data_IF_802074721076
#
_entry.id   IF_802074721076
#
_cell.length_a   1.000
_cell.length_b   1.000
_cell.length_c   1.000
_cell.angle_alpha   90.00
_cell.angle_beta   90.00
_cell.angle_gamma   90.00
#
_symmetry.space_group_name_H-M   'P 1'
#
loop_
_entity.id
_entity.type
_entity.pdbx_description
1 polymer ?
#
# COMPACT_ATOMS: atom_id res chain seq x y z
N UNK A 1 -36.66 7.78 36.79
CA UNK A 1 -35.36 6.57 35.91
C UNK A 1 -34.21 6.88 35.83
N UNK A 2 -32.94 6.51 36.09
CA UNK A 2 -31.53 6.78 36.00
C UNK A 2 -31.25 5.30 34.94
N UNK A 3 -31.66 5.76 33.68
CA UNK A 3 -31.32 5.00 32.53
C UNK A 3 -29.89 4.20 33.09
N UNK A 4 -29.17 2.84 33.52
CA UNK A 4 -28.35 1.97 33.65
C UNK A 4 -27.60 1.90 32.14
N UNK A 5 -26.78 2.80 32.08
CA UNK A 5 -25.43 2.56 31.19
C UNK A 5 -24.73 1.25 31.12
N UNK A 6 -25.01 0.44 30.05
CA UNK A 6 -24.98 -0.86 29.53
C UNK A 6 -22.84 -0.80 29.71
N UNK A 7 -22.46 -1.67 30.94
CA UNK A 7 -20.85 -1.48 30.59
C UNK A 7 -20.48 -2.27 29.30
N UNK A 8 -21.03 -3.08 28.65
CA UNK A 8 -20.97 -3.96 27.72
C UNK A 8 -20.66 -3.15 26.19
N UNK A 9 -21.56 -1.98 25.87
CA UNK A 9 -21.92 -1.41 24.93
C UNK A 9 -20.37 -0.41 24.98
N UNK A 10 -20.30 0.14 25.97
CA UNK A 10 -18.98 1.14 26.71
C UNK A 10 -17.66 0.46 25.84
N UNK A 11 -17.29 -0.73 26.79
CA UNK A 11 -16.20 -1.53 26.36
C UNK A 11 -15.96 -1.97 24.83
N UNK A 12 -16.85 -2.08 24.34
CA UNK A 12 -17.39 -2.75 22.92
C UNK A 12 -16.99 -1.27 21.55
N UNK A 13 -17.09 -0.14 22.05
CA UNK A 13 -16.88 1.23 21.67
C UNK A 13 -15.10 1.31 21.86
N UNK A 14 -14.81 1.37 23.37
CA UNK A 14 -13.69 1.55 23.47
C UNK A 14 -12.44 0.52 22.79
N UNK A 15 -12.81 -0.62 22.39
CA UNK A 15 -12.18 -1.96 21.99
C UNK A 15 -12.29 -1.73 19.96
N UNK A 16 -13.39 -1.03 19.36
CA UNK A 16 -12.88 -0.39 18.08
C UNK A 16 -12.51 0.47 17.94
N UNK A 17 -12.13 1.37 19.32
CA UNK A 17 -11.34 3.02 19.10
C UNK A 17 -9.86 2.67 18.81
N UNK A 18 -9.79 1.58 19.79
CA UNK A 18 -8.00 0.93 20.36
C UNK A 18 -7.45 0.23 18.55
N UNK A 19 -8.44 -0.67 18.48
CA UNK A 19 -7.93 -1.33 16.93
C UNK A 19 -7.89 -0.35 15.60
N UNK A 20 -9.12 0.56 15.43
CA UNK A 20 -8.76 1.37 14.72
C UNK A 20 -7.67 1.91 14.36
N UNK A 21 -6.92 2.71 16.01
CA UNK A 21 -5.92 3.37 16.14
C UNK A 21 -4.51 2.65 15.44
N UNK A 22 -5.01 1.55 15.92
CA UNK A 22 -3.77 0.84 16.03
C UNK A 22 -3.67 0.42 13.88
N UNK A 23 -4.32 0.31 13.28
CA UNK A 23 -4.82 -0.12 11.89
C UNK A 23 -4.24 1.70 11.37
N UNK A 24 -4.81 2.45 11.75
CA UNK A 24 -4.50 4.05 10.70
C UNK A 24 -2.66 3.98 11.42
N UNK A 25 -2.11 3.70 12.58
CA UNK A 25 -0.76 3.98 12.79
C UNK A 25 0.08 3.46 11.98
N UNK A 26 -0.04 1.77 11.74
CA UNK A 26 0.58 0.82 11.22
C UNK A 26 0.41 0.84 9.41
N UNK A 27 -0.72 1.53 8.75
CA UNK A 27 -0.78 2.70 7.46
C UNK A 27 0.44 3.19 7.47
N UNK A 28 0.20 4.25 8.50
CA UNK A 28 1.23 5.98 8.50
C UNK A 28 2.54 5.18 8.43
N UNK A 29 3.15 3.88 9.39
CA UNK A 29 4.68 3.49 9.41
C UNK A 29 4.70 3.26 8.42
N UNK A 30 3.72 2.24 7.57
CA UNK A 30 4.01 1.41 6.88
C UNK A 30 4.22 2.73 5.05
N UNK A 31 3.39 3.31 5.35
CA UNK A 31 3.96 4.64 4.06
C UNK A 31 5.18 4.91 4.60
N UNK A 32 5.78 5.50 5.70
CA UNK A 32 6.76 6.23 5.57
C UNK A 32 7.73 5.57 5.59
N UNK A 33 7.96 4.32 6.11
CA UNK A 33 9.24 3.37 6.10
C UNK A 33 9.57 2.67 4.21
N UNK A 34 8.19 3.14 4.00
CA UNK A 34 8.21 2.25 2.59
C UNK A 34 9.15 3.31 1.65
N UNK A 35 8.82 4.55 2.13
CA UNK A 35 9.23 5.80 1.41
C UNK A 35 10.62 6.11 2.16
N UNK A 36 10.97 5.74 3.15
CA UNK A 36 12.32 5.96 3.81
C UNK A 36 13.56 4.96 3.09
N UNK A 37 12.95 3.94 3.25
CA UNK A 37 13.79 2.87 2.57
C UNK A 37 14.38 2.88 1.21
N UNK A 38 13.02 3.61 0.04
CA UNK A 38 13.37 3.56 -1.20
C UNK A 38 14.67 4.63 -1.34
N UNK A 39 14.95 5.78 -0.68
CA UNK A 39 15.17 6.69 -0.29
C UNK A 39 16.53 6.30 -0.30
N UNK A 40 16.78 5.52 0.98
CA UNK A 40 17.98 5.23 1.67
C UNK A 40 18.81 4.46 0.43
N UNK A 41 18.06 2.82 0.20
CA UNK A 41 18.71 2.42 -1.37
C UNK A 41 19.15 2.69 -2.23
N UNK A 42 17.95 3.87 -2.87
CA UNK A 42 18.38 4.59 -4.10
C UNK A 42 19.78 5.22 -3.69
N UNK A 43 19.42 6.17 -2.55
CA UNK A 43 21.28 7.14 -2.50
C UNK A 43 22.26 6.19 -2.12
N UNK A 44 21.78 4.48 -1.41
CA UNK A 44 23.32 3.82 -1.98
C UNK A 44 23.53 3.07 -3.05
N UNK A 45 23.33 3.70 -4.08
CA UNK A 45 23.39 2.78 -5.33
C UNK A 45 25.12 3.70 -5.80
N UNK A 46 25.77 2.91 -6.38
CA UNK A 46 27.44 3.26 -6.59
C UNK A 46 26.86 3.51 -8.41
N UNK A 47 26.50 3.03 -9.23
CA UNK A 47 25.79 3.51 -10.09
C UNK A 47 25.19 4.82 -10.19
N UNK A 48 24.54 5.08 -11.64
CA UNK A 48 23.26 5.96 -11.98
C UNK A 48 21.96 5.68 -11.87
N UNK A 49 21.75 5.47 -10.83
CA UNK A 49 20.15 5.64 -9.95
C UNK A 49 19.08 6.57 -10.74
N UNK A 50 18.09 6.13 -11.23
CA UNK A 50 17.21 7.22 -12.14
C UNK A 50 15.31 6.87 -11.89
N UNK A 51 14.78 7.44 -10.91
CA UNK A 51 13.49 7.60 -10.25
C UNK A 51 12.43 7.12 -11.73
N UNK A 52 13.03 7.60 -12.63
CA UNK A 52 12.31 7.55 -13.62
C UNK A 52 11.70 6.42 -15.15
N UNK A 53 13.68 6.20 -14.89
CA UNK A 53 13.85 4.31 -15.51
C UNK A 53 14.02 3.19 -14.68
N UNK A 54 14.60 3.38 -13.12
CA UNK A 54 14.62 1.90 -12.63
C UNK A 54 13.33 1.83 -12.26
N UNK A 55 13.27 0.37 -12.15
CA UNK A 55 12.19 0.40 -11.39
C UNK A 55 12.24 0.37 -9.66
N UNK A 56 11.47 0.25 -9.08
CA UNK A 56 11.09 0.10 -8.17
C UNK A 56 11.48 -1.47 -7.30
N UNK A 57 11.47 -2.94 -8.45
CA UNK A 57 11.64 -3.72 -8.24
C UNK A 57 13.31 -3.57 -7.95
N UNK A 58 14.30 -2.97 -8.95
CA UNK A 58 15.12 -2.48 -8.94
C UNK A 58 16.30 -2.82 -7.78
N UNK A 59 15.60 -1.93 -7.08
CA UNK A 59 16.00 -1.99 -5.25
C UNK A 59 15.87 -3.08 -4.80
N UNK A 60 15.40 -4.11 -5.01
CA UNK A 60 15.49 -5.37 -4.33
C UNK A 60 16.19 -6.38 -4.98
N UNK A 61 16.92 -5.92 -6.28
CA UNK A 61 17.47 -7.06 -6.52
C UNK A 61 18.95 -7.51 -5.86
N UNK A 62 18.84 -8.99 -5.94
CA UNK A 62 20.22 -9.48 -4.88
C UNK A 62 21.43 -9.44 -5.50
N UNK A 63 21.81 -9.30 -7.07
CA UNK A 63 23.06 -9.65 -7.77
C UNK A 63 23.22 -8.37 -8.36
N UNK A 64 24.17 -8.24 -9.29
CA UNK A 64 24.39 -6.94 -10.13
C UNK A 64 24.51 -7.32 -11.47
N UNK A 65 23.94 -6.61 -12.62
CA UNK A 65 23.87 -7.53 -13.97
C UNK A 65 22.89 -6.67 -14.94
N UNK A 66 22.76 -6.79 -16.08
CA UNK A 66 21.74 -6.04 -17.06
C UNK A 66 20.56 -7.36 -16.93
N UNK A 67 19.48 -6.23 -16.85
CA UNK A 67 17.89 -6.74 -16.30
C UNK A 67 17.20 -6.25 -17.11
N UNK A 68 15.71 -6.52 -17.63
CA UNK A 68 15.19 -6.40 -18.51
C UNK A 68 15.03 -6.61 -19.96
N UNK A 69 14.62 -7.64 -20.73
CA UNK A 69 15.23 -7.86 -22.31
C UNK A 69 14.52 -6.58 -22.64
N UNK A 70 13.62 -6.49 -22.47
CA UNK A 70 12.60 -5.35 -23.65
C UNK A 70 13.24 -3.85 -23.30
N UNK A 71 13.66 -3.53 -22.30
CA UNK A 71 14.55 -2.43 -21.73
C UNK A 71 15.90 -2.76 -21.05
N UNK A 72 16.53 -3.07 -21.36
CA UNK A 72 17.71 -3.10 -20.53
C UNK A 72 18.79 -2.52 -19.85
N UNK A 73 19.12 -2.94 -18.84
CA UNK A 73 19.39 -1.27 -17.84
C UNK A 73 20.42 -2.53 -16.56
N UNK A 74 21.54 -1.91 -16.32
CA UNK A 74 22.51 -1.91 -15.36
C UNK A 74 21.42 -2.06 -14.18
N UNK A 75 21.76 -3.00 -12.98
CA UNK A 75 21.42 -2.58 -11.64
C UNK A 75 22.31 -3.09 -10.87
N UNK A 76 22.22 -2.58 -10.31
CA UNK A 76 23.62 -2.99 -8.70
C UNK A 76 22.68 -2.04 -7.54
N UNK A 77 22.62 -3.34 -6.78
CA UNK A 77 21.24 -2.93 -5.60
C UNK A 77 21.92 -3.21 -3.96
N UNK A 78 23.17 -2.37 -3.45
CA UNK A 78 24.21 -2.89 -2.41
C UNK A 78 23.75 -3.02 -0.91
N UNK A 79 22.44 -2.46 -1.05
CA UNK A 79 21.12 -2.35 -0.11
C UNK A 79 19.71 -3.04 -0.36
N UNK A 80 19.90 -4.01 -1.20
CA UNK A 80 18.66 -4.88 -1.78
C UNK A 80 18.20 -5.16 -0.58
N UNK A 81 18.38 -5.85 0.80
CA UNK A 81 18.32 -6.40 1.87
C UNK A 81 17.27 -5.66 2.85
N UNK A 82 17.59 -4.10 2.66
CA UNK A 82 16.85 -3.16 3.30
C UNK A 82 15.63 -3.14 2.46
N UNK A 83 15.49 -2.88 1.40
CA UNK A 83 14.70 -2.61 0.26
C UNK A 83 13.41 -4.08 0.14
N UNK A 84 13.93 -5.09 0.50
CA UNK A 84 13.04 -5.97 0.68
C UNK A 84 12.61 -7.13 1.64
N UNK A 85 13.21 -6.14 2.73
CA UNK A 85 12.76 -5.88 4.26
C UNK A 85 11.62 -5.19 4.26
N UNK A 86 11.37 -3.67 3.78
CA UNK A 86 10.78 -2.89 3.28
C UNK A 86 9.43 -3.48 2.82
N UNK A 87 9.67 -4.07 1.87
CA UNK A 87 8.67 -4.54 0.80
C UNK A 87 7.67 -5.04 2.03
N UNK A 88 8.35 -6.51 2.27
CA UNK A 88 8.12 -7.17 3.67
C UNK A 88 6.88 -6.80 4.63
N UNK A 89 7.76 -5.44 5.46
CA UNK A 89 6.92 -4.70 6.27
C UNK A 89 5.96 -4.07 5.51
N UNK A 90 5.80 -3.05 3.84
CA UNK A 90 4.79 -2.81 4.11
C UNK A 90 3.66 -3.75 4.04
N UNK A 91 3.91 -5.08 3.27
CA UNK A 91 2.73 -5.87 2.96
C UNK A 91 2.20 -6.24 4.45
N UNK A 92 2.61 -6.62 5.44
CA UNK A 92 2.59 -6.83 7.03
C UNK A 92 1.90 -5.78 7.10
N UNK A 93 2.14 -4.43 7.35
CA UNK A 93 1.85 -3.25 8.01
C UNK A 93 0.13 -2.70 6.90
N UNK A 94 -0.15 -2.99 5.95
CA UNK A 94 -1.04 -3.21 5.01
C UNK A 94 -2.19 -3.97 5.51
N UNK A 95 -1.83 -4.95 5.57
CA UNK A 95 -2.51 -6.41 5.94
C UNK A 95 -2.78 -6.01 7.68
N UNK A 96 -2.66 -5.76 8.28
CA UNK A 96 -2.47 -5.65 9.83
C UNK A 96 -3.61 -4.20 9.98
N UNK A 97 -3.61 -2.74 8.80
CA UNK A 97 -4.05 -1.99 8.99
C UNK A 97 -5.53 -2.26 8.11
N UNK A 98 -5.85 -3.12 7.28
CA UNK A 98 -6.96 -3.60 6.84
C UNK A 98 -7.94 -4.51 7.87
N UNK A 99 -7.33 -5.47 8.54
CA UNK A 99 -7.68 -6.23 9.38
C UNK A 99 -8.15 -5.27 10.59
N UNK A 100 -7.72 -4.23 11.18
CA UNK A 100 -7.94 -3.62 12.40
C UNK A 100 -9.06 -2.52 11.84
N UNK A 101 -8.41 -1.62 11.05
CA UNK A 101 -9.88 -0.76 10.54
C UNK A 101 -11.17 -1.48 10.08
N UNK A 102 -11.56 -2.64 10.58
CA UNK A 102 -12.72 -2.77 10.01
C UNK A 102 -14.22 -2.27 10.21
N UNK A 103 -14.01 -1.31 11.04
CA UNK A 103 -15.49 -0.42 11.91
C UNK A 103 -15.61 0.71 10.38
N UNK A 104 -14.46 1.26 10.19
CA UNK A 104 -14.48 2.34 8.87
C UNK A 104 -14.85 2.17 7.75
N UNK A 105 -15.11 0.89 7.23
CA UNK A 105 -15.04 0.12 5.36
C UNK A 105 -17.30 0.41 5.75
N UNK A 106 -17.77 0.43 6.24
CA UNK A 106 -19.27 0.05 6.49
C UNK A 106 -19.47 -1.51 6.27
N UNK A 107 -20.20 -2.17 6.16
CA UNK A 107 -20.80 -3.80 5.90
C UNK A 107 -21.54 -4.10 4.27
N UNK A 108 -21.10 -3.68 3.30
CA UNK A 108 -21.51 -3.65 2.03
C UNK A 108 -20.96 -4.55 1.25
N UNK A 109 -20.99 -5.23 0.05
CA UNK A 109 -20.05 -6.48 -0.31
C UNK A 109 -19.09 -5.57 -1.40
N UNK A 110 -19.32 -4.54 -1.69
CA UNK A 110 -17.80 -3.52 -2.41
C UNK A 110 -16.72 -3.00 -0.98
N UNK A 111 -17.72 -3.09 0.42
CA UNK A 111 -16.31 -3.26 1.73
C UNK A 111 -15.84 -4.41 2.02
N UNK A 112 -16.44 -5.45 1.18
CA UNK A 112 -15.92 -6.88 1.54
C UNK A 112 -14.99 -6.85 0.19
N UNK A 113 -14.74 -6.90 -0.93
CA UNK A 113 -14.32 -6.53 -1.72
C UNK A 113 -12.92 -5.89 -1.60
N UNK A 114 -13.50 -4.92 -1.39
CA UNK A 114 -12.34 -3.31 -1.03
C UNK A 114 -10.77 -3.86 -0.42
N UNK A 115 -11.79 -5.14 0.80
CA UNK A 115 -10.51 -4.84 2.38
C UNK A 115 -10.06 -6.80 1.22
N UNK A 116 -10.90 -7.53 0.76
CA UNK A 116 -10.06 -8.69 0.89
C UNK A 116 -9.10 -8.33 -0.64
N UNK A 117 -9.21 -7.62 -1.55
CA UNK A 117 -8.41 -7.63 -2.36
C UNK A 117 -7.26 -6.56 -2.41
N UNK A 118 -6.88 -5.64 -0.74
CA UNK A 118 -6.57 -4.65 -0.69
C UNK A 118 -5.12 -6.13 0.44
N UNK A 119 -5.92 -6.61 1.15
CA UNK A 119 -5.39 -7.97 1.41
C UNK A 119 -4.36 -8.74 1.02
N UNK A 120 -5.01 -9.30 -0.23
CA UNK A 120 -4.26 -9.92 -1.28
C UNK A 120 -3.28 -8.86 -1.83
N UNK A 121 -3.70 -7.70 -2.20
CA UNK A 121 -2.27 -6.66 -2.23
C UNK A 121 -1.24 -6.90 -1.40
N UNK A 122 -1.47 -6.96 0.00
CA UNK A 122 -0.71 -6.56 0.80
C UNK A 122 0.12 -8.01 0.57
N UNK A 123 -0.61 -9.29 1.00
CA UNK A 123 0.42 -10.36 0.64
C UNK A 123 1.61 -10.61 -0.91
N UNK A 124 0.61 -9.59 -1.82
CA UNK A 124 2.01 -9.59 -2.93
C UNK A 124 3.29 -8.59 -2.44
N UNK A 125 2.84 -7.87 -1.69
CA UNK A 125 4.26 -6.99 -1.22
C UNK A 125 5.47 -8.46 -0.62
N UNK A 126 4.54 -8.60 0.56
CA UNK A 126 5.18 -10.05 1.18
C UNK A 126 6.07 -11.07 -0.43
N UNK A 127 5.31 -11.89 -1.27
CA UNK A 127 5.87 -12.45 -2.21
C UNK A 127 7.08 -11.76 -3.06
N UNK A 128 6.87 -10.32 -3.94
CA UNK A 128 8.10 -9.28 -3.99
C UNK A 128 9.29 -9.06 -2.90
N UNK A 129 8.97 -9.28 -1.80
CA UNK A 129 10.01 -8.88 -0.91
C UNK A 129 10.90 -10.19 -0.67
N UNK A 130 10.25 -11.27 -0.97
CA UNK A 130 10.95 -12.54 -0.39
C UNK A 130 11.08 -13.14 -1.83
N UNK A 131 11.13 -12.41 -2.70
CA UNK A 131 11.64 -13.01 -3.85
C UNK A 131 11.68 -12.32 -5.10
N UNK A 132 12.91 -11.36 -5.09
CA UNK A 132 13.80 -10.91 -5.49
C UNK A 132 13.15 -10.93 -7.17
N UNK A 133 13.23 -10.01 -7.96
CA UNK A 133 12.84 -9.71 -8.96
C UNK A 133 14.40 -10.71 -10.27
N UNK A 134 14.92 -10.56 -10.13
CA UNK A 134 16.57 -11.35 -10.52
C UNK A 134 16.68 -12.75 -10.18
N UNK A 135 16.19 -12.68 -8.64
CA UNK A 135 16.34 -14.58 -8.88
C UNK A 135 15.00 -15.89 -9.14
N UNK A 136 13.41 -15.03 -9.01
CA UNK A 136 12.52 -15.57 -9.71
C UNK A 136 11.82 -14.60 -10.44
N UNK A 137 11.73 -13.94 -11.42
CA UNK A 137 10.99 -12.88 -12.30
C UNK A 137 9.45 -13.26 -11.91
N UNK A 138 9.59 -14.69 -12.44
CA UNK A 138 7.42 -15.29 -12.80
C UNK A 138 7.21 -15.11 -11.11
N UNK A 139 8.06 -15.15 -10.30
CA UNK A 139 6.76 -15.39 -9.00
C UNK A 139 7.18 -13.82 -8.22
N UNK A 140 7.76 -12.89 -8.46
CA UNK A 140 8.11 -11.64 -8.43
C UNK A 140 7.15 -10.57 -9.03
N UNK A 141 6.66 -10.78 -10.74
CA UNK A 141 5.81 -10.65 -11.33
C UNK A 141 4.23 -11.15 -10.36
N UNK A 142 3.79 -11.90 -10.38
CA UNK A 142 2.85 -12.67 -9.68
C UNK A 142 2.60 -11.68 -8.71
N UNK A 143 3.56 -11.13 -7.53
CA UNK A 143 3.23 -10.21 -6.54
C UNK A 143 2.62 -9.23 -6.95
N UNK A 144 3.52 -8.72 -8.28
CA UNK A 144 3.14 -7.50 -8.52
C UNK A 144 1.80 -7.26 -9.21
N UNK A 145 1.71 -8.32 -10.07
CA UNK A 145 -0.06 -8.25 -10.10
C UNK A 145 -0.90 -8.80 -8.98
N UNK A 146 -0.44 -8.59 -8.23
CA UNK A 146 -1.13 -9.05 -6.94
C UNK A 146 -1.30 -7.41 -6.03
N UNK A 147 -0.40 -6.76 -6.10
CA UNK A 147 -0.22 -5.40 -5.42
C UNK A 147 -1.12 -4.44 -6.70
N UNK A 148 -0.60 -4.42 -7.69
CA UNK A 148 -0.87 -3.44 -8.71
C UNK A 148 -2.11 -3.49 -9.93
N UNK A 149 -2.45 -4.71 -9.97
CA UNK A 149 -3.47 -5.03 -10.22
C UNK A 149 -4.83 -5.33 -9.29
N UNK A 150 -4.92 -6.30 -8.45
CA UNK A 150 -5.62 -6.73 -7.18
C UNK A 150 -5.79 -5.58 -6.44
N UNK A 151 -4.67 -5.47 -5.81
CA UNK A 151 -4.50 -4.39 -4.55
C UNK A 151 -5.31 -2.85 -5.27
N UNK A 152 -4.85 -2.41 -5.91
CA UNK A 152 -5.74 -1.03 -6.84
C UNK A 152 -7.22 -1.06 -7.62
N UNK A 153 -7.75 -2.87 -7.96
CA UNK A 153 -8.88 -3.16 -8.13
C UNK A 153 -10.12 -2.50 -6.57
N UNK A 154 -8.89 -3.35 -5.50
CA UNK A 154 -9.70 -3.30 -4.21
C UNK A 154 -9.81 -1.24 -3.78
N UNK A 155 -8.73 -0.79 -4.05
CA UNK A 155 -8.82 0.85 -3.95
C UNK A 155 -10.15 1.47 -4.52
N UNK A 156 -10.23 0.56 -6.18
CA UNK A 156 -11.05 1.20 -7.15
C UNK A 156 -12.77 0.86 -6.25
N UNK A 157 -12.74 -0.25 -5.41
CA UNK A 157 -13.90 -0.93 -4.91
C UNK A 157 -13.99 0.42 -4.01
N UNK A 158 -13.18 0.18 -3.17
CA UNK A 158 -13.08 1.49 -2.08
C UNK A 158 -13.23 3.26 -2.29
N UNK A 159 -13.32 3.44 -3.28
CA UNK A 159 -14.08 4.49 -4.16
C UNK A 159 -15.54 4.44 -4.33
N UNK A 160 -15.90 3.42 -3.90
CA UNK A 160 -17.52 3.42 -4.20
C UNK A 160 -18.30 2.57 -2.82
N UNK A 161 -17.68 2.81 -1.12
CA UNK A 161 -17.83 2.82 -0.17
C UNK A 161 -19.50 3.81 0.24
N UNK A 162 -20.10 3.62 0.92
CA UNK A 162 -21.47 4.95 0.97
C UNK A 162 -21.16 5.54 2.09
N UNK A 163 -21.64 6.59 1.97
CA UNK A 163 -21.05 7.88 2.22
C UNK A 163 -21.37 7.85 4.17
N UNK A 164 -22.17 7.18 4.76
CA UNK A 164 -22.29 6.78 6.28
C UNK A 164 -21.40 5.70 6.47
N UNK A 165 -20.45 5.57 5.80
CA UNK A 165 -19.44 4.74 5.97
C UNK A 165 -18.25 5.92 6.52
N UNK A 166 -17.00 5.69 7.25
CA UNK A 166 -16.38 6.26 7.30
C UNK A 166 -15.42 6.85 6.10
N UNK A 167 -14.57 5.63 5.72
CA UNK A 167 -13.81 5.77 4.44
C UNK A 167 -15.00 6.20 2.94
N UNK A 168 -15.90 6.14 3.02
CA UNK A 168 -16.87 6.65 1.82
C UNK A 168 -17.16 7.88 2.03
N UNK A 169 -16.76 8.67 2.99
CA UNK A 169 -16.78 10.42 2.89
C UNK A 169 -15.46 10.61 2.20
N UNK A 170 -14.75 9.73 2.35
CA UNK A 170 -12.78 10.36 1.47
C UNK A 170 -13.25 9.88 -0.33
N UNK A 171 -14.44 8.94 -0.43
CA UNK A 171 -14.58 8.19 -2.16
C UNK A 171 -13.99 9.37 -3.36
N UNK A 172 -14.42 10.56 -3.06
CA UNK A 172 -13.34 11.32 -4.62
C UNK A 172 -12.31 11.03 -4.18
N UNK A 173 -11.36 11.41 -3.49
CA UNK A 173 -10.26 11.10 -3.09
C UNK A 173 -9.79 9.93 -3.20
N UNK A 174 -10.31 8.87 -3.11
CA UNK A 174 -9.93 7.50 -3.20
C UNK A 174 -10.33 7.15 -4.92
N UNK A 175 -11.35 7.81 -5.14
CA UNK A 175 -11.14 7.47 -7.11
C UNK A 175 -10.53 8.02 -7.86
N UNK A 176 -9.96 9.26 -7.11
CA UNK A 176 -8.86 9.76 -7.85
C UNK A 176 -7.52 8.87 -7.86
N UNK A 177 -7.02 8.61 -6.87
CA UNK A 177 -5.97 7.57 -6.67
C UNK A 177 -6.24 6.40 -7.07
N UNK A 178 -7.50 5.60 -7.33
CA UNK A 178 -8.11 4.34 -8.26
C UNK A 178 -7.95 4.46 -9.50
N UNK A 179 -8.13 5.53 -9.85
CA UNK A 179 -8.16 6.23 -11.42
C UNK A 179 -6.28 5.67 -12.39
N UNK A 180 -5.75 6.90 -11.03
CA UNK A 180 -4.43 6.82 -11.30
C UNK A 180 -3.47 6.04 -11.26
N UNK A 181 -3.76 4.65 -10.17
CA UNK A 181 -3.37 3.77 -9.95
C UNK A 181 -3.68 2.64 -11.36
N UNK A 182 -4.76 2.55 -11.33
CA UNK A 182 -5.01 1.28 -12.80
C UNK A 182 -4.61 2.11 -13.86
N UNK A 183 -4.50 3.68 -14.39
CA UNK A 183 -3.71 3.83 -15.42
C UNK A 183 -2.58 3.71 -15.56
N UNK A 184 -1.80 3.83 -13.87
CA UNK A 184 -0.43 3.86 -14.33
C UNK A 184 0.27 2.30 -14.42
N UNK A 185 -0.80 1.17 -13.84
CA UNK A 185 -0.67 -0.11 -13.87
C UNK A 185 -0.31 -0.49 -15.25
N UNK A 186 -1.58 -0.57 -16.30
CA UNK A 186 -1.91 -0.46 -17.08
C UNK A 186 -0.99 -0.08 -18.56
N UNK A 187 -0.56 1.42 -18.09
CA UNK A 187 0.71 1.29 -19.46
C UNK A 187 2.03 0.91 -18.94
N UNK A 188 2.35 0.90 -17.33
CA UNK A 188 3.67 0.20 -16.59
C UNK A 188 4.23 -0.86 -17.23
N UNK A 189 2.92 -2.35 -16.93
CA UNK A 189 2.92 -3.08 -17.61
C UNK A 189 3.39 -3.89 -19.33
N UNK A 190 3.17 -3.44 -20.15
CA UNK A 190 3.68 -3.13 -21.50
C UNK A 190 4.63 -2.16 -21.15
N UNK A 191 5.40 -1.77 -20.35
CA UNK A 191 7.02 -0.86 -20.49
C UNK A 191 6.53 0.44 -21.51
N UNK A 192 5.08 0.90 -21.31
CA UNK A 192 4.70 2.12 -21.38
C UNK A 192 5.16 3.48 -20.43
N UNK A 193 6.40 4.23 -20.54
CA UNK A 193 6.19 4.94 -19.55
C UNK A 193 6.21 7.05 -19.81
N UNK A 194 5.53 7.34 -20.34
CA UNK A 194 5.53 8.66 -21.29
C UNK A 194 5.25 9.41 -19.74
N UNK A 195 6.25 10.69 -20.00
CA UNK A 195 6.88 11.38 -19.05
C UNK A 195 7.38 11.49 -18.28
N UNK A 196 7.85 10.63 -17.74
CA UNK A 196 8.39 10.04 -16.28
C UNK A 196 8.62 8.90 -16.39
N UNK A 197 8.63 8.28 -17.69
CA UNK A 197 9.73 6.65 -17.58
C UNK A 197 8.64 5.51 -16.95
N UNK A 198 9.44 4.23 -17.45
CA UNK A 198 8.54 3.30 -16.28
C UNK A 198 9.14 3.09 -15.27
N UNK A 199 9.91 3.23 -14.76
CA UNK A 199 10.02 3.08 -13.32
C UNK A 199 9.12 4.51 -12.42
N UNK A 200 9.20 5.61 -13.50
CA UNK A 200 7.57 6.57 -12.62
C UNK A 200 6.20 5.78 -12.76
N UNK A 201 5.86 5.26 -13.83
CA UNK A 201 4.55 4.40 -14.00
C UNK A 201 4.14 3.16 -12.51
N UNK A 202 5.58 2.88 -12.77
CA UNK A 202 5.24 1.19 -11.49
C UNK A 202 5.13 2.35 -9.82
N UNK A 203 6.32 3.42 -9.77
CA UNK A 203 6.01 4.25 -8.69
C UNK A 203 4.02 4.49 -8.55
N UNK A 204 4.19 5.22 -9.48
CA UNK A 204 2.28 5.70 -9.16
C UNK A 204 1.77 4.49 -9.13
N UNK A 205 1.96 3.83 -9.68
CA UNK A 205 0.96 2.39 -9.50
C UNK A 205 0.90 1.60 -8.45
N UNK A 206 2.14 1.49 -7.62
CA UNK A 206 2.30 0.32 -6.81
C UNK A 206 1.98 2.04 -5.12
N UNK A 207 2.16 3.08 -5.31
CA UNK A 207 1.79 3.77 -4.21
C UNK A 207 0.89 4.36 -3.85
N UNK A 208 -0.20 4.58 -4.93
CA UNK A 208 -1.63 5.12 -4.96
C UNK A 208 -2.10 4.22 -3.03
N UNK A 209 -2.11 3.02 -3.51
CA UNK A 209 -2.39 2.25 -2.31
C UNK A 209 -2.15 3.02 -1.19
N UNK A 210 -0.51 2.83 -1.19
CA UNK A 210 0.32 3.20 0.42
C UNK A 210 0.13 4.88 0.36
N UNK A 211 -0.59 6.06 -0.85
CA UNK A 211 -0.59 7.30 -0.67
C UNK A 211 -2.15 7.27 -0.17
N UNK A 212 -2.94 6.07 -0.48
CA UNK A 212 -4.33 6.67 0.09
C UNK A 212 -4.40 5.87 1.56
N UNK A 213 -3.68 5.02 2.18
CA UNK A 213 -4.00 4.35 3.57
C UNK A 213 -3.51 5.71 4.58
N UNK A 214 -2.65 6.67 3.64
CA UNK A 214 -2.24 8.13 4.99
C UNK A 214 -3.87 8.69 4.66
N UNK A 215 -4.32 8.95 4.18
CA UNK A 215 -5.51 9.72 3.95
C UNK A 215 -6.76 9.02 4.49
N UNK A 216 -6.91 8.18 4.53
CA UNK A 216 -7.59 7.17 5.07
C UNK A 216 -7.23 6.89 6.72
N UNK A 217 -6.04 6.96 6.58
CA UNK A 217 -5.55 6.62 8.70
C UNK A 217 -5.53 8.07 9.39
N UNK A 218 -5.42 9.30 8.10
CA UNK A 218 -5.56 10.85 9.29
C UNK A 218 -7.37 10.67 9.25
N UNK A 219 -8.28 9.90 8.32
CA UNK A 219 -9.62 10.08 8.56
C UNK A 219 -10.19 9.09 9.94
N UNK A 220 -9.95 7.85 9.91
CA UNK A 220 -9.80 6.80 10.90
C UNK A 220 -9.53 7.81 12.22
N UNK A 221 -8.45 8.17 12.22
CA UNK A 221 -7.56 8.87 13.42
C UNK A 221 -8.58 9.86 13.91
N UNK A 222 -8.98 10.84 13.16
CA UNK A 222 -9.99 11.82 13.25
C UNK A 222 -11.29 11.78 14.12
N UNK A 223 -11.73 10.86 13.66
CA UNK A 223 -13.00 9.99 14.19
C UNK A 223 -12.93 9.20 15.33
N UNK A 224 -11.85 9.20 15.92
CA UNK A 224 -11.35 8.31 17.40
C UNK A 224 -11.21 9.52 18.23
N UNK A 225 -12.29 10.05 19.07
CA UNK A 225 -11.86 10.82 20.52
C UNK A 225 -10.84 10.40 21.15
N UNK A 226 -9.97 11.73 21.54
CA UNK A 226 -8.80 11.53 22.68
C UNK A 226 -10.11 12.39 23.65
N UNK A 227 -10.15 11.11 24.25
CA UNK A 227 -10.35 11.21 25.84
C UNK A 227 -9.27 11.97 26.52
N UNK A 228 -9.63 13.03 26.38
CA UNK A 228 -8.74 13.88 27.13
C UNK A 228 -8.59 13.79 28.93
N UNK A 229 -7.79 13.16 29.85
CA UNK A 229 -8.03 12.70 31.11
C UNK A 229 -8.28 14.14 32.03
N UNK A 230 -9.39 14.29 32.49
CA UNK A 230 -9.80 15.21 33.51
C UNK A 230 -9.03 15.36 34.81
#
# INVERSE_FOLDING_TARGET
>A
MRTKCFPVSRQCGRNVVVTGRVGAVAWLVGAAQFLIAQLVVGAGWTTRYSWATNNISDLGNAGCGIWDESRPRYVCSPLHAIMNASFIAQGVLLLVGVLLTGAFWGRTAMSRAARVLLAVGAVGWVVVGLVPADVDENRHLLGALLIMGLGNIGLVCAGFLPRAASFGRIRLVTRAFAAVAVLSAVLFFPGYGPLIGAGGMERIAAFAVTAWTVVAAITALRRVPVKVPS
#
